data_IF_576192715432
#
_entry.id   IF_576192715432
#
_cell.length_a   1.000
_cell.length_b   1.000
_cell.length_c   1.000
_cell.angle_alpha   90.00
_cell.angle_beta   90.00
_cell.angle_gamma   90.00
#
_symmetry.space_group_name_H-M   'P 1'
#
loop_
_entity.id
_entity.type
_entity.pdbx_description
1 polymer ?
#
# COMPACT_ATOMS: atom_id res chain seq x y z
N UNK A 1 20.20 13.68 -16.40
CA UNK A 1 19.76 12.38 -16.01
C UNK A 1 18.55 12.65 -15.67
N UNK A 2 17.81 11.97 -16.49
CA UNK A 2 15.94 11.67 -16.10
C UNK A 2 15.45 11.17 -14.65
N UNK A 3 15.76 12.03 -13.51
CA UNK A 3 14.29 11.54 -12.50
C UNK A 3 13.54 10.44 -13.10
N UNK A 4 13.05 9.96 -12.93
CA UNK A 4 12.06 8.97 -12.77
C UNK A 4 10.90 9.68 -12.40
N UNK A 5 9.73 9.45 -13.36
CA UNK A 5 8.12 10.30 -13.12
C UNK A 5 7.66 9.74 -11.66
N UNK A 6 8.31 8.50 -11.19
CA UNK A 6 7.68 8.84 -9.42
C UNK A 6 8.29 9.45 -8.78
N UNK A 7 9.61 10.10 -9.16
CA UNK A 7 10.41 11.10 -8.20
C UNK A 7 9.78 12.68 -8.41
N UNK A 8 8.99 12.40 -9.59
CA UNK A 8 8.57 14.27 -9.91
C UNK A 8 7.26 14.28 -9.17
N UNK A 9 6.51 13.50 -9.19
CA UNK A 9 5.13 13.61 -8.19
C UNK A 9 5.39 14.22 -6.77
N UNK A 10 7.03 12.87 -6.50
CA UNK A 10 6.74 13.65 -5.18
C UNK A 10 7.75 15.13 -4.52
N UNK A 11 8.10 15.29 -5.56
CA UNK A 11 9.04 17.05 -5.96
C UNK A 11 7.67 18.47 -6.00
N UNK A 12 6.93 17.89 -6.43
CA UNK A 12 5.73 18.68 -6.60
C UNK A 12 4.84 18.30 -5.27
N UNK A 13 4.55 17.19 -4.70
CA UNK A 13 3.83 17.43 -3.25
C UNK A 13 4.67 18.45 -2.50
N UNK A 14 5.97 18.17 -2.25
CA UNK A 14 6.59 18.59 -1.39
C UNK A 14 6.89 20.18 -1.43
N UNK A 15 6.96 20.45 -3.24
CA UNK A 15 6.95 22.22 -3.12
C UNK A 15 5.42 22.25 -2.61
N UNK A 16 4.51 22.27 -2.44
CA UNK A 16 3.27 22.20 -2.28
C UNK A 16 3.01 22.47 -0.39
N UNK A 17 3.86 21.78 0.30
CA UNK A 17 3.76 21.22 1.62
C UNK A 17 4.43 22.59 2.50
N UNK A 18 5.66 23.46 1.43
CA UNK A 18 6.08 24.80 2.44
C UNK A 18 5.10 25.92 1.84
N UNK A 19 4.00 25.63 1.47
CA UNK A 19 3.16 26.69 1.40
C UNK A 19 2.18 26.45 2.93
N UNK A 20 1.89 25.79 3.34
CA UNK A 20 1.08 25.20 4.14
C UNK A 20 1.83 24.54 5.58
N UNK A 21 1.59 25.44 6.53
CA UNK A 21 2.32 25.51 7.89
C UNK A 21 2.06 23.89 8.40
N UNK A 22 1.83 23.25 8.06
CA UNK A 22 1.33 21.98 8.58
C UNK A 22 2.39 20.70 8.07
N UNK A 23 3.37 21.61 8.12
CA UNK A 23 4.99 20.59 7.81
C UNK A 23 5.34 19.10 8.30
N UNK A 24 4.81 18.67 9.98
CA UNK A 24 5.35 17.51 10.09
C UNK A 24 4.50 16.09 9.40
N UNK A 25 3.20 16.60 8.89
CA UNK A 25 2.21 15.21 8.68
C UNK A 25 3.14 14.66 7.50
N UNK A 26 2.96 15.34 6.60
CA UNK A 26 3.83 15.35 5.35
C UNK A 26 5.41 14.89 4.82
N UNK A 27 6.16 15.36 5.81
CA UNK A 27 7.41 15.11 6.50
C UNK A 27 7.55 13.82 6.61
N UNK A 28 6.84 12.95 7.80
CA UNK A 28 6.45 11.54 8.09
C UNK A 28 6.08 10.72 6.71
N UNK A 29 5.07 10.93 6.10
CA UNK A 29 4.69 10.15 5.09
C UNK A 29 6.33 10.00 4.28
N UNK A 30 6.72 11.03 3.55
CA UNK A 30 7.85 11.01 3.13
C UNK A 30 9.21 10.34 3.38
N UNK A 31 9.39 10.21 4.57
CA UNK A 31 10.10 9.62 4.99
C UNK A 31 10.06 7.77 5.31
N UNK A 32 9.10 7.88 5.54
CA UNK A 32 8.55 6.51 5.47
C UNK A 32 8.56 5.66 4.17
N UNK A 33 7.98 6.58 2.87
CA UNK A 33 7.84 6.28 1.63
C UNK A 33 9.28 6.02 1.30
N UNK A 34 10.13 7.04 1.49
CA UNK A 34 11.54 6.43 1.10
C UNK A 34 12.53 5.75 1.92
N UNK A 35 12.32 5.32 2.89
CA UNK A 35 12.41 3.94 3.96
C UNK A 35 11.52 2.71 2.95
N UNK A 36 10.67 2.50 2.92
CA UNK A 36 9.88 1.40 1.89
C UNK A 36 10.64 1.51 0.79
N UNK A 37 11.07 2.49 0.04
CA UNK A 37 11.63 2.12 -1.32
C UNK A 37 13.06 1.55 -1.31
N UNK A 38 13.79 2.10 -0.49
CA UNK A 38 15.18 1.96 -0.27
C UNK A 38 15.83 0.87 0.77
N UNK A 39 15.03 0.33 1.46
CA UNK A 39 14.78 -1.16 2.29
C UNK A 39 14.23 -2.14 1.74
N UNK A 40 12.84 -2.30 1.03
CA UNK A 40 11.80 -3.03 1.47
C UNK A 40 11.60 -3.29 2.46
N UNK A 41 11.62 -2.64 3.22
CA UNK A 41 10.62 -2.28 5.23
C UNK A 41 10.17 -1.14 5.63
N UNK A 42 9.17 -1.25 5.42
CA UNK A 42 8.59 -0.14 6.61
C UNK A 42 7.47 -0.51 7.49
N UNK A 43 7.83 -1.19 8.30
CA UNK A 43 7.28 -1.68 9.68
C UNK A 43 6.25 -0.41 10.21
N UNK A 44 5.06 -0.34 10.64
CA UNK A 44 4.10 0.38 11.57
C UNK A 44 4.19 1.82 10.54
N UNK A 45 4.59 1.91 9.27
CA UNK A 45 4.42 3.52 8.90
C UNK A 45 3.15 3.75 8.52
N UNK A 46 3.35 5.41 8.41
CA UNK A 46 1.95 5.80 7.61
C UNK A 46 2.71 6.17 6.47
N UNK A 47 1.12 5.14 5.42
CA UNK A 47 1.58 5.27 4.09
C UNK A 47 0.01 5.72 3.29
N UNK A 48 -0.86 6.55 4.34
CA UNK A 48 -1.68 6.93 3.72
C UNK A 48 -2.46 7.38 2.53
N UNK A 49 -2.90 7.34 2.08
CA UNK A 49 -3.63 8.51 0.93
C UNK A 49 -2.54 8.64 -0.23
N UNK A 50 -1.45 7.75 -0.64
CA UNK A 50 -0.69 7.93 -1.23
C UNK A 50 -0.78 6.54 -2.80
N UNK A 51 -0.46 7.56 -3.69
CA UNK A 51 -0.04 6.70 -5.15
C UNK A 51 1.47 5.58 -5.22
N UNK A 52 0.40 4.60 -5.22
CA UNK A 52 1.45 3.28 -5.32
C UNK A 52 1.16 2.52 -6.17
N UNK A 53 0.27 3.18 -7.54
CA UNK A 53 0.13 2.22 -8.63
C UNK A 53 1.41 1.50 -9.19
N UNK A 54 1.26 0.81 -9.95
CA UNK A 54 1.81 0.08 -10.83
C UNK A 54 3.73 -0.17 -10.38
N UNK A 55 3.69 -0.20 -9.14
CA UNK A 55 5.21 -0.24 -8.46
C UNK A 55 5.41 -1.45 -8.54
N UNK A 56 7.02 -1.71 -8.74
CA UNK A 56 7.29 -3.38 -8.01
C UNK A 56 7.58 -3.28 -6.82
N UNK A 57 6.48 -3.82 -5.67
CA UNK A 57 7.01 -3.54 -4.13
C UNK A 57 6.91 -5.55 -3.55
N UNK A 58 7.55 -6.14 -4.61
CA UNK A 58 7.94 -7.92 -4.80
C UNK A 58 8.76 -7.88 -3.46
N UNK A 59 8.13 -8.75 -2.04
CA UNK A 59 8.55 -9.03 -0.69
C UNK A 59 9.11 -8.02 -0.04
N UNK A 60 8.40 -6.92 -0.11
CA UNK A 60 8.75 -5.66 0.81
C UNK A 60 7.93 -6.19 2.07
N UNK A 61 7.80 -5.90 3.49
CA UNK A 61 7.96 -6.01 4.58
C UNK A 61 6.72 -5.06 5.17
N UNK A 62 5.80 -4.43 4.90
CA UNK A 62 4.75 -3.68 5.64
C UNK A 62 4.16 -3.72 6.68
N UNK A 63 4.27 -4.67 7.96
CA UNK A 63 3.21 -5.18 8.51
C UNK A 63 3.38 -3.99 9.52
N UNK A 64 1.95 -4.39 9.92
CA UNK A 64 1.65 -2.85 10.90
C UNK A 64 1.30 -1.91 10.66
N UNK A 65 1.52 -1.59 8.92
CA UNK A 65 1.65 -0.13 8.79
C UNK A 65 -0.16 0.38 8.25
N UNK A 66 -0.30 1.78 8.24
CA UNK A 66 -1.51 2.31 7.18
C UNK A 66 -1.51 3.01 5.81
N UNK A 67 -2.16 1.99 5.14
CA UNK A 67 -2.43 2.11 4.15
C UNK A 67 -3.49 2.57 3.55
N UNK A 68 -4.42 3.16 4.22
CA UNK A 68 -5.74 3.28 4.12
C UNK A 68 -5.68 4.69 3.20
N UNK A 69 -6.54 4.15 2.28
CA UNK A 69 -7.31 5.19 0.98
C UNK A 69 -6.25 5.25 -0.28
N UNK A 70 -5.02 4.70 0.13
CA UNK A 70 -3.62 4.71 -0.98
C UNK A 70 -4.55 4.20 -2.03
N UNK A 71 -3.66 4.07 -3.09
CA UNK A 71 -3.92 3.38 -4.70
C UNK A 71 -2.90 2.45 -4.75
N UNK A 72 -2.93 1.18 -4.69
CA UNK A 72 -1.63 0.21 -5.22
C UNK A 72 -2.39 -0.97 -6.93
N UNK A 73 -3.09 -0.08 -7.11
CA UNK A 73 -4.01 -0.87 -8.83
C UNK A 73 -2.47 -0.88 -9.53
N UNK A 74 -2.54 -1.94 -10.41
CA UNK A 74 -1.58 -2.89 -11.20
C UNK A 74 0.04 -2.88 -10.58
N UNK A 75 0.07 -2.49 -9.00
CA UNK A 75 1.45 -3.36 -8.29
C UNK A 75 1.31 -4.61 -8.06
N UNK A 76 3.15 -4.80 -8.11
CA UNK A 76 3.64 -6.83 -7.67
C UNK A 76 3.92 -6.73 -6.56
N UNK A 77 2.70 -7.05 -5.48
CA UNK A 77 2.86 -7.22 -4.00
C UNK A 77 3.26 -8.51 -3.94
N UNK A 78 3.93 -9.39 -4.81
CA UNK A 78 4.22 -11.01 -4.61
C UNK A 78 5.23 -11.48 -3.72
N UNK A 79 4.97 -11.86 -2.39
CA UNK A 79 5.54 -12.63 -1.49
C UNK A 79 5.84 -11.45 -0.50
N UNK A 80 5.16 -10.45 -0.43
CA UNK A 80 5.32 -9.38 0.45
C UNK A 80 4.17 -9.85 1.62
N UNK A 81 4.95 -9.12 3.13
CA UNK A 81 4.57 -9.42 4.53
C UNK A 81 3.68 -8.22 4.28
N UNK A 82 2.17 -8.33 4.61
CA UNK A 82 1.06 -7.13 4.81
C UNK A 82 0.21 -7.89 6.05
N UNK A 83 0.91 -8.50 6.93
CA UNK A 83 0.72 -8.71 8.43
C UNK A 83 0.11 -7.44 9.10
N UNK A 84 -1.61 -7.31 9.53
CA UNK A 84 -1.56 -6.89 10.46
C UNK A 84 -1.80 -5.00 9.80
N UNK A 85 -1.60 -4.62 8.44
CA UNK A 85 -1.68 -3.66 7.53
C UNK A 85 -3.27 -3.43 7.56
N UNK A 86 -3.01 -1.67 7.42
CA UNK A 86 -4.77 -1.19 7.46
C UNK A 86 -4.32 -0.81 5.82
N UNK A 87 -5.14 -1.75 5.09
CA UNK A 87 -5.96 -1.55 3.45
C UNK A 87 -7.60 -0.87 3.65
N UNK A 88 -7.76 -0.22 4.69
CA UNK A 88 -9.46 0.23 4.19
C UNK A 88 -9.01 1.44 2.91
N UNK A 89 -10.25 0.75 2.52
CA UNK A 89 -10.16 1.80 1.34
C UNK A 89 -9.13 1.61 -0.07
N UNK A 90 -8.50 1.07 0.21
CA UNK A 90 -7.51 0.82 -1.00
C UNK A 90 -7.90 0.39 -1.71
N UNK A 91 -7.32 0.70 -3.05
CA UNK A 91 -7.66 0.66 -4.64
C UNK A 91 -6.37 -1.03 -4.98
N UNK A 92 -7.00 -1.67 -5.09
CA UNK A 92 -5.90 -3.42 -5.81
C UNK A 92 -5.99 -3.79 -7.13
N UNK A 93 -6.75 -3.28 -7.55
CA UNK A 93 -7.14 -3.68 -9.40
C UNK A 93 -6.33 -3.73 -9.90
N UNK A 94 -6.17 -4.89 -10.15
CA UNK A 94 -4.90 -5.46 -11.54
C UNK A 94 -3.45 -5.70 -10.26
N UNK A 95 -4.14 -5.50 -8.89
CA UNK A 95 -2.26 -5.71 -8.14
C UNK A 95 -1.96 -7.88 -8.10
N UNK A 96 -0.84 -7.74 -8.02
CA UNK A 96 -0.53 -9.16 -8.09
C UNK A 96 -0.14 -9.65 -6.38
N UNK A 97 -1.23 -10.60 -6.14
CA UNK A 97 -1.80 -10.71 -4.94
C UNK A 97 -0.72 -12.36 -4.18
N UNK A 98 0.15 -12.75 -5.42
CA UNK A 98 0.66 -14.15 -5.23
C UNK A 98 1.62 -14.54 -3.91
N UNK A 99 1.64 -15.10 -2.89
CA UNK A 99 1.73 -15.42 -1.78
C UNK A 99 2.28 -14.32 -0.87
N UNK A 100 1.10 -12.83 -1.11
CA UNK A 100 1.23 -11.86 -0.13
C UNK A 100 0.60 -12.85 1.29
N UNK A 101 1.35 -12.19 2.90
CA UNK A 101 0.92 -12.40 3.95
C UNK A 101 -0.01 -11.39 4.44
N UNK A 102 -1.53 -11.88 4.36
CA UNK A 102 -2.25 -11.23 4.23
C UNK A 102 -3.10 -11.06 5.97
N UNK A 103 -2.51 -11.92 7.24
CA UNK A 103 -2.79 -11.84 8.52
C UNK A 103 -3.24 -11.04 9.20
N UNK A 104 -4.40 -10.90 9.54
CA UNK A 104 -5.18 -9.49 10.43
C UNK A 104 -5.27 -8.45 9.42
N UNK A 105 -4.74 -8.59 8.60
CA UNK A 105 -5.07 -6.99 7.35
C UNK A 105 -6.40 -6.54 7.17
N UNK A 106 -6.53 -5.52 7.68
CA UNK A 106 -8.39 -4.48 7.40
C UNK A 106 -8.45 -4.57 5.94
N UNK A 107 -9.41 -5.30 5.46
CA UNK A 107 -9.72 -5.40 4.34
C UNK A 107 -11.01 -4.36 3.87
N UNK A 108 -11.56 -3.44 4.55
CA UNK A 108 -12.85 -3.01 4.94
C UNK A 108 -12.62 -1.80 3.20
N UNK A 109 -14.10 -2.17 2.83
CA UNK A 109 -14.22 -1.38 1.54
C UNK A 109 -13.00 -1.32 0.50
N UNK A 110 -11.95 -2.35 0.54
CA UNK A 110 -11.06 -2.30 -0.61
C UNK A 110 -11.84 -2.34 -1.89
N UNK A 111 -10.91 -1.95 -3.46
CA UNK A 111 -11.54 -1.97 -4.54
C UNK A 111 -10.59 -2.96 -5.63
N UNK A 112 -10.94 -4.36 -5.46
CA UNK A 112 -10.05 -5.39 -5.74
C UNK A 112 -11.18 -6.15 -7.07
N UNK A 113 -10.52 -6.39 -8.36
CA UNK A 113 -11.03 -6.69 -9.41
C UNK A 113 -10.78 -8.89 -9.33
N UNK A 114 -11.42 -9.09 -10.00
CA UNK A 114 -11.10 -10.60 -10.38
C UNK A 114 -9.71 -11.28 -10.43
N UNK A 115 -8.94 -9.95 -10.97
CA UNK A 115 -7.92 -10.46 -11.57
C UNK A 115 -7.07 -10.35 -10.38
N UNK A 116 -6.83 -9.63 -9.91
CA UNK A 116 -6.23 -9.21 -8.78
C UNK A 116 -6.17 -10.69 -7.24
N UNK A 117 -8.21 -10.86 -7.52
CA UNK A 117 -8.29 -12.26 -6.56
C UNK A 117 -8.24 -13.05 -6.91
N UNK A 118 -7.37 -13.51 -8.37
CA UNK A 118 -7.37 -14.70 -8.41
C UNK A 118 -5.67 -15.16 -8.32
N UNK A 119 -5.16 -14.18 -8.06
CA UNK A 119 -3.62 -14.17 -7.72
C UNK A 119 -3.38 -14.35 -5.73
N UNK A 120 -4.56 -14.60 -5.43
CA UNK A 120 -4.31 -14.29 -4.01
C UNK A 120 -4.61 -15.99 -3.51
N UNK A 121 -3.60 -16.48 -2.88
CA UNK A 121 -3.92 -17.90 -2.36
C UNK A 121 -4.81 -17.64 -1.14
N UNK A 122 -5.84 -18.54 -1.12
CA UNK A 122 -6.47 -18.47 0.06
C UNK A 122 -6.79 -19.98 0.82
N UNK A 123 -5.79 -20.75 0.36
CA UNK A 123 -5.82 -22.04 1.24
C UNK A 123 -5.10 -21.83 2.37
N UNK A 124 -4.36 -21.00 3.57
CA UNK A 124 -4.58 -20.61 4.94
C UNK A 124 -5.06 -19.55 4.98
N UNK A 125 -6.40 -18.99 4.53
CA UNK A 125 -6.68 -17.73 4.48
C UNK A 125 -7.64 -18.00 5.88
N UNK A 126 -6.84 -17.44 6.98
CA UNK A 126 -7.91 -17.06 8.17
C UNK A 126 -8.58 -15.66 7.88
N UNK A 127 -8.39 -15.48 6.62
CA UNK A 127 -8.96 -14.44 6.03
C UNK A 127 -10.14 -13.27 5.65
N UNK A 128 -10.66 -14.23 5.42
CA UNK A 128 -12.39 -14.14 4.63
C UNK A 128 -13.52 -14.54 5.74
N UNK A 129 -13.29 -13.92 7.04
CA UNK A 129 -14.38 -13.93 7.94
C UNK A 129 -15.12 -12.95 6.78
N UNK A 130 -16.54 -13.40 6.31
CA UNK A 130 -17.64 -12.98 5.60
C UNK A 130 -17.94 -11.57 6.16
N UNK A 131 -17.45 -11.30 7.31
CA UNK A 131 -17.94 -9.57 7.72
C UNK A 131 -16.97 -9.07 7.31
N UNK A 132 -15.57 -8.78 6.67
CA UNK A 132 -14.43 -8.36 6.12
C UNK A 132 -14.75 -7.87 4.38
N UNK A 133 -15.53 -8.58 3.67
CA UNK A 133 -16.07 -8.21 2.44
C UNK A 133 -17.14 -7.81 1.96
N UNK A 134 -18.46 -7.88 2.87
CA UNK A 134 -19.92 -7.57 2.62
C UNK A 134 -19.80 -6.84 3.54
N UNK A 135 -19.79 -5.10 3.28
CA UNK A 135 -21.22 -4.15 3.61
C UNK A 135 -20.74 -3.33 2.40
N UNK A 136 -21.42 -3.29 1.11
CA UNK A 136 -21.51 -1.74 0.73
C UNK A 136 -22.99 -1.45 1.37
#
# INVERSE_FOLDING_TARGET
MKLDQSVQIFFLSSFLSILFSSGDVFAYKESDFYKLKNTKKCIECDLTDLNLSRLNLRRVNLSGSDLSGSDLSGSDLSGSDFSRVNLSRVNLSGTNLKNVNLTGTNLKRIIIDIKALSTLDLSESTFLNKSTLAEE
#
